data_IF_737971992037
#
_entry.id   IF_737971992037
#
_cell.length_a   1.000
_cell.length_b   1.000
_cell.length_c   1.000
_cell.angle_alpha   90.00
_cell.angle_beta   90.00
_cell.angle_gamma   90.00
#
_symmetry.space_group_name_H-M   'P 1'
#
loop_
_entity.id
_entity.type
_entity.pdbx_description
1 polymer ?
#
# COMPACT_ATOMS: atom_id res chain seq x y z
N UNK A 1 -6.83 15.58 -12.92
CA UNK A 1 -6.28 15.67 -11.49
C UNK A 1 -6.34 14.07 -10.97
N UNK A 2 -7.88 14.64 -10.30
CA UNK A 2 -7.86 13.25 -9.18
C UNK A 2 -8.33 12.51 -10.19
N UNK A 3 -8.99 12.37 -11.12
CA UNK A 3 -9.91 11.33 -12.42
C UNK A 3 -8.24 10.55 -12.95
N UNK A 4 -7.83 11.15 -13.28
CA UNK A 4 -6.26 10.72 -13.79
C UNK A 4 -5.68 10.12 -13.27
N UNK A 5 -5.77 10.18 -11.87
CA UNK A 5 -4.82 9.10 -10.97
C UNK A 5 -5.96 8.14 -10.57
N UNK A 6 -7.48 8.03 -10.31
CA UNK A 6 -8.00 6.72 -10.25
C UNK A 6 -8.24 5.71 -11.32
N UNK A 7 -7.67 6.34 -12.64
CA UNK A 7 -7.89 5.80 -13.48
C UNK A 7 -6.40 4.84 -13.83
N UNK A 8 -5.75 5.48 -13.45
CA UNK A 8 -4.21 5.34 -13.53
C UNK A 8 -4.03 3.87 -12.35
N UNK A 9 -4.43 4.40 -11.06
CA UNK A 9 -4.70 2.94 -9.91
C UNK A 9 -5.50 1.97 -10.42
N UNK A 10 -6.75 1.98 -10.95
CA UNK A 10 -7.40 0.97 -11.35
C UNK A 10 -6.12 0.37 -12.83
N UNK A 11 -5.64 0.78 -13.53
CA UNK A 11 -5.48 -0.01 -14.39
C UNK A 11 -3.63 -0.90 -13.42
N UNK A 12 -3.22 -0.50 -12.87
CA UNK A 12 -2.40 -0.72 -11.70
C UNK A 12 -2.82 -2.18 -11.44
N UNK A 13 -4.22 -1.86 -10.78
CA UNK A 13 -4.63 -3.28 -10.04
C UNK A 13 -5.00 -4.01 -11.23
N UNK A 14 -5.36 -3.94 -11.93
CA UNK A 14 -5.85 -4.87 -13.61
C UNK A 14 -4.57 -5.38 -14.01
N UNK A 15 -3.57 -4.80 -13.92
CA UNK A 15 -2.48 -5.29 -14.13
C UNK A 15 -1.52 -5.85 -13.09
N UNK A 16 -1.86 -6.56 -12.06
CA UNK A 16 -1.38 -7.21 -10.81
C UNK A 16 -0.52 -6.53 -10.11
N UNK A 17 -0.07 -5.42 -10.61
CA UNK A 17 1.02 -4.45 -9.71
C UNK A 17 0.71 -4.47 -8.20
N UNK A 18 2.18 -5.09 -7.73
CA UNK A 18 2.07 -4.78 -6.29
C UNK A 18 2.24 -3.99 -5.39
N UNK A 19 2.66 -2.80 -5.79
CA UNK A 19 2.75 -1.69 -4.62
C UNK A 19 1.56 -1.10 -5.26
N UNK A 20 0.29 -1.27 -6.29
CA UNK A 20 -0.93 -0.48 -6.29
C UNK A 20 -1.58 -1.26 -5.28
N UNK A 21 -2.10 -2.45 -5.14
CA UNK A 21 -1.80 -3.93 -4.35
C UNK A 21 -1.92 -3.42 -2.84
N UNK A 22 -0.53 -2.77 -2.73
CA UNK A 22 -0.35 -2.43 -0.86
C UNK A 22 -1.08 -1.38 -0.63
N UNK A 23 -0.85 -0.32 -1.46
CA UNK A 23 -1.64 1.28 -1.69
C UNK A 23 -2.96 1.61 -1.36
N UNK A 24 -3.62 0.34 -2.03
CA UNK A 24 -4.96 -0.19 -2.09
C UNK A 24 -5.54 -0.68 -0.58
N UNK A 25 -4.78 -1.41 -0.42
CA UNK A 25 -4.95 -2.26 1.01
C UNK A 25 -4.64 -1.63 1.91
N UNK A 26 -3.81 -0.37 2.34
CA UNK A 26 -3.94 0.15 3.44
C UNK A 26 -4.87 1.48 3.40
N UNK A 27 -5.49 1.65 1.97
CA UNK A 27 -6.51 2.58 1.99
C UNK A 27 -7.81 1.81 2.21
N UNK A 28 -7.86 1.10 2.05
CA UNK A 28 -9.40 0.53 2.16
C UNK A 28 -9.11 0.12 4.32
N UNK A 29 -8.27 -0.36 4.30
CA UNK A 29 -7.87 -0.94 5.90
C UNK A 29 -8.00 0.83 6.84
N UNK A 30 -7.25 1.84 6.56
CA UNK A 30 -7.35 2.90 7.56
C UNK A 30 -8.19 4.10 6.81
N UNK A 31 -8.84 4.31 5.80
CA UNK A 31 -9.49 5.14 5.49
C UNK A 31 -10.79 4.37 5.35
N UNK A 32 -11.15 3.50 4.51
CA UNK A 32 -12.67 2.75 4.63
C UNK A 32 -12.87 2.18 5.29
N UNK A 33 -12.16 1.76 6.57
CA UNK A 33 -12.38 0.55 7.98
C UNK A 33 -12.87 -0.43 7.29
N UNK A 34 -12.14 -1.03 6.21
CA UNK A 34 -12.45 -2.34 5.30
C UNK A 34 -11.70 -3.50 5.74
N UNK A 35 -11.46 -4.17 6.55
CA UNK A 35 -9.97 -4.77 6.85
C UNK A 35 -9.87 -6.50 6.33
N UNK A 36 -11.27 -6.59 5.36
CA UNK A 36 -11.21 -7.84 4.79
C UNK A 36 -10.92 -7.44 3.46
N UNK A 37 -11.53 -6.52 2.59
CA UNK A 37 -11.00 -5.98 1.61
C UNK A 37 -9.11 -5.66 1.14
N UNK A 38 -8.85 -5.01 2.54
CA UNK A 38 -7.90 -4.50 2.90
C UNK A 38 -6.74 -6.04 2.60
N UNK A 39 -7.01 -6.69 3.47
CA UNK A 39 -6.18 -8.01 3.52
C UNK A 39 -5.78 -8.57 2.29
N UNK A 40 -7.26 -8.45 1.37
CA UNK A 40 -7.43 -9.49 -0.10
C UNK A 40 -6.30 -8.79 -0.81
N UNK A 41 -6.20 -7.49 -0.54
CA UNK A 41 -5.12 -6.46 -1.24
C UNK A 41 -4.04 -6.90 -1.33
N UNK A 42 -3.17 -6.68 0.46
CA UNK A 42 -2.44 -6.96 0.90
C UNK A 42 -1.78 -8.30 0.49
N UNK A 43 -2.69 -9.18 0.72
CA UNK A 43 -2.14 -10.95 0.10
C UNK A 43 -1.74 -10.63 -1.23
N UNK A 44 -2.37 -10.04 -2.17
CA UNK A 44 -2.20 -9.83 -3.78
C UNK A 44 -0.88 -8.91 -3.98
N UNK A 45 -0.56 -8.17 -3.31
CA UNK A 45 0.80 -7.29 -3.10
C UNK A 45 1.62 -8.22 -2.53
N UNK A 46 1.41 -9.62 -1.90
CA UNK A 46 2.66 -10.33 -1.61
C UNK A 46 2.90 -11.39 -2.32
N UNK A 47 1.98 -12.28 -3.59
CA UNK A 47 1.96 -12.41 -4.37
C UNK A 47 3.50 -12.84 -5.14
N UNK A 48 3.69 -11.89 -5.90
CA UNK A 48 4.20 -11.34 -6.80
C UNK A 48 6.16 -12.02 -6.40
N UNK A 49 5.87 -12.54 -5.55
CA UNK A 49 7.66 -12.61 -4.75
C UNK A 49 7.63 -14.07 -4.49
N UNK A 50 6.92 -14.88 -4.52
CA UNK A 50 6.81 -16.52 -4.99
C UNK A 50 7.69 -16.59 -6.16
N UNK A 51 7.11 -16.25 -7.05
CA UNK A 51 7.97 -17.25 -8.22
C UNK A 51 9.26 -17.61 -8.30
N UNK A 52 10.35 -16.90 -7.52
CA UNK A 52 11.71 -16.49 -7.45
C UNK A 52 12.23 -17.18 -5.95
N UNK A 53 11.65 -18.07 -5.03
CA UNK A 53 11.75 -18.35 -4.36
C UNK A 53 12.24 -20.27 -4.18
N UNK A 54 13.03 -21.12 -4.60
CA UNK A 54 13.42 -21.83 -4.58
C UNK A 54 14.37 -21.46 -2.80
N UNK A 55 13.84 -22.16 -1.95
CA UNK A 55 14.73 -22.15 -0.36
C UNK A 55 15.55 -20.89 0.05
N UNK A 56 14.39 -19.86 0.61
CA UNK A 56 14.95 -19.02 1.50
C UNK A 56 14.54 -18.62 3.15
N UNK A 57 13.90 -19.09 3.63
CA UNK A 57 13.51 -18.47 4.74
C UNK A 57 14.39 -17.71 5.64
N UNK A 58 14.62 -16.09 4.71
CA UNK A 58 15.37 -15.05 4.85
C UNK A 58 15.19 -14.35 4.21
N UNK A 59 13.69 -13.32 5.14
CA UNK A 59 13.10 -11.89 4.97
C UNK A 59 13.57 -11.07 3.83
N UNK A 60 12.71 -10.81 3.07
CA UNK A 60 12.37 -9.50 2.36
C UNK A 60 12.42 -8.46 3.31
N UNK A 61 13.80 -8.03 3.72
CA UNK A 61 13.68 -6.30 3.79
C UNK A 61 12.35 -5.73 3.22
N UNK A 62 11.38 -5.46 3.75
CA UNK A 62 10.40 -4.38 2.98
C UNK A 62 11.69 -3.20 3.49
N UNK A 63 12.30 -2.37 1.95
CA UNK A 63 12.98 -1.54 2.05
C UNK A 63 12.39 -0.53 2.20
N UNK A 64 12.10 -0.56 3.36
CA UNK A 64 11.20 0.49 4.39
C UNK A 64 11.96 1.90 3.74
N UNK A 65 11.36 2.56 2.59
CA UNK A 65 11.62 3.65 2.47
C UNK A 65 10.71 4.95 3.26
N UNK A 66 11.03 4.87 4.27
CA UNK A 66 10.77 5.32 5.71
C UNK A 66 10.83 7.03 5.46
N UNK A 67 11.43 7.76 4.04
CA UNK A 67 11.22 9.07 3.25
C UNK A 67 10.22 9.11 3.52
N UNK A 68 9.19 8.58 2.89
CA UNK A 68 8.12 8.98 2.05
C UNK A 68 6.98 8.98 3.44
N UNK A 69 6.78 8.66 5.10
CA UNK A 69 5.67 8.62 5.55
C UNK A 69 6.44 9.92 6.52
N UNK A 70 7.79 10.12 6.37
CA UNK A 70 8.62 11.57 7.22
C UNK A 70 8.19 12.66 6.57
N UNK A 71 7.10 12.79 5.74
CA UNK A 71 7.10 14.38 4.75
C UNK A 71 5.47 14.22 5.02
N UNK A 72 4.75 13.68 5.54
CA UNK A 72 3.60 14.39 5.97
C UNK A 72 4.19 15.85 6.52
N UNK A 73 4.13 17.00 6.60
CA UNK A 73 3.74 18.19 7.52
C UNK A 73 2.59 17.77 8.97
N UNK A 74 3.41 17.73 9.64
CA UNK A 74 2.83 17.84 11.32
C UNK A 74 1.94 19.30 11.23
N UNK A 75 0.65 19.36 10.41
CA UNK A 75 -0.04 20.82 10.57
C UNK A 75 -0.65 20.81 11.76
N UNK A 76 -0.02 21.16 13.04
CA UNK A 76 -0.53 21.52 14.02
C UNK A 76 -1.90 21.33 14.78
N UNK A 77 -1.54 20.43 15.84
CA UNK A 77 -2.78 20.17 17.26
C UNK A 77 -1.50 21.64 17.95
N UNK A 78 -2.66 22.87 17.75
CA UNK A 78 -2.85 23.83 18.92
C UNK A 78 -4.42 24.00 18.69
N UNK A 79 -5.17 23.08 19.30
CA UNK A 79 -5.65 23.66 21.19
C UNK A 79 -6.54 25.17 21.29
N UNK A 80 -7.93 24.29 21.39
CA UNK A 80 -8.76 25.37 21.93
C UNK A 80 -8.23 26.32 23.23
N UNK A 81 -8.38 27.32 23.23
CA UNK A 81 -8.90 28.11 24.38
C UNK A 81 -8.97 29.57 24.27
#
# INVERSE_FOLDING_TARGET
MAVEHQYLMELCLEHHNAEAHYIEGINQYFFHNNPSKALDYLRQSAQRKHDKGEKDFRHPKMGTNVNYIQQLPEKDQKSTQ
#
